data_IF_232349817399
#
_entry.id   IF_232349817399
#
_cell.length_a   1.000
_cell.length_b   1.000
_cell.length_c   1.000
_cell.angle_alpha   90.00
_cell.angle_beta   90.00
_cell.angle_gamma   90.00
#
_symmetry.space_group_name_H-M   'P 1'
#
loop_
_entity.id
_entity.type
_entity.pdbx_description
1 polymer ?
#
# COMPACT_ATOMS: atom_id res chain seq x y z
N UNK A 1 -15.75 -12.63 -17.53
CA UNK A 1 -14.34 -13.35 -16.99
C UNK A 1 -13.18 -14.12 -18.09
N UNK A 2 -13.38 -13.21 -19.12
CA UNK A 2 -12.29 -12.54 -20.51
C UNK A 2 -12.65 -11.30 -21.07
N UNK A 3 -11.76 -10.51 -20.92
CA UNK A 3 -11.91 -9.05 -21.65
C UNK A 3 -11.67 -9.20 -23.31
N UNK A 4 -12.14 -8.35 -24.02
CA UNK A 4 -11.96 -8.93 -25.64
C UNK A 4 -10.90 -8.07 -25.85
N UNK A 5 -10.34 -7.84 -24.88
CA UNK A 5 -9.24 -7.21 -25.37
C UNK A 5 -7.70 -7.48 -24.52
N UNK A 6 -7.58 -8.77 -24.43
CA UNK A 6 -6.12 -9.44 -23.50
C UNK A 6 -5.86 -9.03 -22.35
N UNK A 7 -6.61 -8.67 -21.65
CA UNK A 7 -6.95 -7.60 -20.11
C UNK A 7 -8.25 -9.07 -19.15
N UNK A 8 -7.60 -9.55 -18.52
CA UNK A 8 -8.07 -10.06 -17.06
C UNK A 8 -8.72 -9.11 -15.98
N UNK A 9 -9.85 -8.71 -15.55
CA UNK A 9 -10.10 -8.33 -14.41
C UNK A 9 -10.25 -9.28 -13.45
N UNK A 10 -9.30 -8.99 -12.45
CA UNK A 10 -9.22 -9.91 -11.16
C UNK A 10 -9.84 -9.33 -9.75
N UNK A 11 -11.10 -10.08 -10.17
CA UNK A 11 -12.25 -9.56 -9.06
C UNK A 11 -12.63 -10.56 -8.59
N UNK A 12 -13.88 -10.27 -7.27
CA UNK A 12 -14.85 -11.33 -7.29
C UNK A 12 -16.08 -10.81 -7.24
N UNK A 13 -16.52 -10.30 -8.43
CA UNK A 13 -18.37 -10.08 -8.63
C UNK A 13 -18.31 -8.29 -8.67
N UNK A 14 -17.08 -7.50 -8.46
CA UNK A 14 -17.22 -5.89 -8.69
C UNK A 14 -15.92 -5.57 -9.15
N UNK A 15 -15.63 -4.34 -9.44
CA UNK A 15 -14.52 -3.99 -9.70
C UNK A 15 -13.02 -4.06 -9.74
N UNK A 16 -12.42 -4.81 -10.02
CA UNK A 16 -11.05 -4.61 -9.32
C UNK A 16 -10.40 -4.08 -8.53
N UNK A 17 -9.88 -4.43 -7.23
CA UNK A 17 -9.29 -3.31 -6.28
C UNK A 17 -7.99 -3.88 -5.81
N UNK A 18 -6.59 -2.67 -5.98
CA UNK A 18 -5.30 -3.32 -6.16
C UNK A 18 -5.10 -4.03 -4.70
N UNK A 19 -5.70 -3.52 -3.90
CA UNK A 19 -5.85 -4.28 -2.39
C UNK A 19 -6.19 -5.98 -2.77
N UNK A 20 -6.77 -6.27 -2.98
CA UNK A 20 -7.80 -7.46 -3.09
C UNK A 20 -7.10 -8.09 -4.59
N UNK A 21 -7.30 -7.70 -5.37
CA UNK A 21 -6.83 -8.31 -6.83
C UNK A 21 -5.61 -8.63 -6.48
N UNK A 22 -4.44 -7.74 -5.72
CA UNK A 22 -3.08 -8.58 -5.24
C UNK A 22 -3.02 -9.64 -5.46
N UNK A 23 -3.50 -10.64 -4.13
CA UNK A 23 -3.96 -11.89 -3.45
C UNK A 23 -4.34 -12.83 -4.76
N UNK A 24 -5.32 -12.25 -5.45
CA UNK A 24 -5.58 -13.18 -6.79
C UNK A 24 -4.59 -13.31 -7.53
N UNK A 25 -4.15 -12.56 -8.15
CA UNK A 25 -3.00 -12.06 -9.31
C UNK A 25 -1.53 -13.08 -8.78
N UNK A 26 -1.35 -13.20 -7.17
CA UNK A 26 0.18 -13.47 -6.96
C UNK A 26 -0.58 -14.95 -6.63
N UNK A 27 -2.05 -15.39 -6.35
CA UNK A 27 -2.08 -16.66 -6.68
C UNK A 27 -2.18 -17.15 -7.54
N UNK A 28 -2.41 -16.48 -8.86
CA UNK A 28 -2.13 -17.12 -10.35
C UNK A 28 -0.96 -17.32 -10.68
N UNK A 29 -0.19 -16.42 -10.08
CA UNK A 29 1.23 -16.86 -10.29
C UNK A 29 1.96 -18.16 -9.37
N UNK A 30 1.61 -18.28 -8.46
CA UNK A 30 1.86 -19.47 -7.38
C UNK A 30 1.58 -20.70 -8.14
N UNK A 31 0.41 -20.66 -8.87
CA UNK A 31 -0.19 -21.98 -9.34
C UNK A 31 0.57 -21.80 -11.13
N UNK A 32 1.61 -20.78 -11.43
CA UNK A 32 2.07 -21.36 -12.82
C UNK A 32 1.32 -20.56 -13.74
N UNK A 33 0.33 -20.20 -13.41
CA UNK A 33 -0.25 -19.40 -14.70
C UNK A 33 -0.09 -17.71 -14.76
N UNK A 34 1.35 -17.99 -14.89
CA UNK A 34 1.91 -16.35 -15.34
C UNK A 34 1.22 -15.40 -16.94
N UNK A 35 0.70 -16.13 -17.71
CA UNK A 35 -0.10 -15.48 -18.35
C UNK A 35 -1.26 -14.49 -18.13
N UNK A 36 -2.15 -15.43 -17.06
CA UNK A 36 -3.19 -14.74 -16.96
C UNK A 36 -2.71 -13.84 -15.83
N UNK A 37 -1.60 -13.93 -14.93
CA UNK A 37 -1.43 -13.15 -13.78
C UNK A 37 -0.47 -12.17 -14.91
N UNK A 38 -0.07 -11.73 -15.87
CA UNK A 38 0.31 -10.60 -16.68
C UNK A 38 -0.78 -9.65 -17.12
N UNK A 39 -1.92 -10.55 -18.17
CA UNK A 39 -3.00 -10.01 -18.26
C UNK A 39 -3.70 -8.95 -17.02
N UNK A 40 -4.06 -10.05 -15.47
CA UNK A 40 -4.56 -9.20 -14.62
C UNK A 40 -3.79 -7.91 -14.20
N UNK A 41 -2.48 -7.93 -14.40
CA UNK A 41 -1.10 -6.82 -13.94
C UNK A 41 -1.56 -5.47 -15.64
N UNK A 42 -1.95 -5.88 -16.73
CA UNK A 42 -2.14 -4.92 -17.62
C UNK A 42 -3.41 -4.73 -17.24
N UNK A 43 -4.64 -5.19 -16.85
CA UNK A 43 -6.00 -4.17 -16.50
C UNK A 43 -5.55 -3.51 -15.81
N UNK A 44 -4.48 -3.34 -14.59
CA UNK A 44 -4.17 -1.88 -14.06
C UNK A 44 -3.64 -0.94 -14.97
N UNK A 45 -2.49 -1.31 -15.37
CA UNK A 45 -2.05 -0.30 -16.61
C UNK A 45 -2.99 0.49 -17.66
N UNK A 46 -4.17 -0.79 -17.72
CA UNK A 46 -5.02 0.33 -18.68
C UNK A 46 -5.71 1.08 -17.83
N UNK A 47 -5.97 1.05 -16.78
CA UNK A 47 -6.19 2.18 -15.64
C UNK A 47 -5.56 3.11 -14.92
N UNK A 48 -4.27 3.23 -15.63
CA UNK A 48 -3.48 4.36 -15.19
C UNK A 48 -3.39 5.68 -15.87
N UNK A 49 -3.47 6.14 -14.69
CA UNK A 49 -3.72 7.64 -15.12
C UNK A 49 -2.58 8.57 -15.42
N UNK A 50 -2.20 9.72 -16.63
CA UNK A 50 -1.26 10.38 -16.75
C UNK A 50 -0.26 10.83 -16.19
N UNK A 51 -0.34 10.67 -14.85
CA UNK A 51 0.57 11.04 -13.43
C UNK A 51 1.10 9.48 -12.72
N UNK A 52 0.57 8.94 -13.49
CA UNK A 52 0.99 7.17 -13.11
C UNK A 52 0.15 6.30 -11.26
N UNK A 53 -1.24 7.35 -11.58
CA UNK A 53 -1.81 7.10 -10.61
C UNK A 53 -2.91 5.55 -10.92
N UNK A 54 -2.90 4.41 -10.66
CA UNK A 54 -3.93 3.60 -10.96
C UNK A 54 -5.27 3.53 -9.96
N UNK A 55 -6.23 4.12 -10.68
CA UNK A 55 -7.41 3.67 -10.06
C UNK A 55 -8.60 2.96 -10.60
N UNK A 56 -9.39 2.27 -9.93
CA UNK A 56 -10.85 1.75 -10.31
C UNK A 56 -11.84 2.26 -9.51
N UNK A 57 -11.90 3.01 -8.32
CA UNK A 57 -12.30 3.47 -7.30
C UNK A 57 -12.10 5.05 -7.37
N UNK A 58 -13.30 5.96 -7.41
CA UNK A 58 -12.91 7.24 -7.58
C UNK A 58 -12.39 7.80 -6.41
N UNK A 59 -12.73 6.88 -4.98
CA UNK A 59 -12.55 7.66 -3.29
C UNK A 59 -11.55 6.89 -3.21
N UNK A 60 -10.95 5.75 -3.53
CA UNK A 60 -9.67 4.69 -3.18
C UNK A 60 -8.41 5.45 -3.82
N UNK A 61 -7.59 5.24 -2.76
CA UNK A 61 -6.84 5.87 -3.14
C UNK A 61 -4.83 4.46 -2.71
N UNK A 62 -5.66 3.30 -2.22
CA UNK A 62 -4.99 2.37 -1.72
C UNK A 62 -4.34 1.01 -3.19
N UNK A 63 -4.40 1.82 -4.04
CA UNK A 63 -4.54 0.78 -5.35
C UNK A 63 -3.28 0.78 -6.30
N UNK A 64 -2.24 1.45 -6.29
CA UNK A 64 -1.02 1.55 -7.03
C UNK A 64 0.06 0.64 -5.99
N UNK A 65 -0.34 0.86 -4.88
CA UNK A 65 1.30 0.34 -3.97
C UNK A 65 0.85 -1.21 -4.30
N UNK A 66 -0.29 -2.15 -4.06
CA UNK A 66 -0.68 -3.48 -3.80
C UNK A 66 -0.06 -4.06 -5.74
N UNK A 67 -0.28 -3.25 -6.77
CA UNK A 67 -0.25 -3.07 -7.56
C UNK A 67 1.25 -3.60 -7.83
N UNK A 68 1.91 -2.59 -7.88
CA UNK A 68 3.05 -2.31 -7.71
C UNK A 68 3.89 -3.84 -7.32
N UNK A 69 3.71 -3.46 -6.08
CA UNK A 69 4.15 -4.81 -5.04
C UNK A 69 3.53 -6.26 -6.16
N UNK A 70 2.51 -6.68 -6.54
CA UNK A 70 2.62 -7.70 -7.37
C UNK A 70 3.34 -7.96 -8.29
N UNK A 71 3.55 -6.80 -9.40
CA UNK A 71 4.40 -6.93 -10.29
C UNK A 71 6.17 -7.34 -10.02
N UNK A 72 6.59 -6.54 -8.72
CA UNK A 72 7.72 -7.38 -8.51
C UNK A 72 7.68 -8.61 -8.33
N UNK A 73 6.48 -9.33 -7.30
CA UNK A 73 6.13 -10.63 -7.19
C UNK A 73 6.44 -11.61 -8.05
N UNK A 74 5.61 -10.89 -9.36
CA UNK A 74 5.22 -11.68 -10.53
C UNK A 74 6.72 -11.89 -10.91
N UNK A 75 7.46 -10.62 -11.58
CA UNK A 75 8.79 -10.96 -11.71
C UNK A 75 10.09 -12.11 -11.25
N UNK A 76 9.54 -12.03 -9.96
CA UNK A 76 10.39 -13.01 -8.64
C UNK A 76 10.03 -14.57 -9.09
N UNK A 77 8.71 -14.34 -9.37
CA UNK A 77 8.41 -16.25 -10.22
C UNK A 77 9.03 -16.13 -11.87
N UNK A 78 9.02 -15.40 -12.22
CA UNK A 78 9.47 -15.69 -13.72
C UNK A 78 10.14 -15.36 -14.58
N UNK A 79 11.11 -14.62 -13.87
CA UNK A 79 12.50 -14.04 -13.92
C UNK A 79 12.34 -13.55 -15.17
N UNK A 80 11.35 -12.62 -16.11
CA UNK A 80 11.06 -12.32 -17.27
C UNK A 80 11.47 -10.99 -17.37
N UNK A 81 13.21 -10.83 -18.12
CA UNK A 81 13.54 -9.21 -18.45
C UNK A 81 12.79 -9.45 -19.78
N UNK A 82 12.51 -9.70 -20.56
CA UNK A 82 11.73 -9.00 -21.79
C UNK A 82 10.47 -8.34 -21.19
N UNK A 83 9.40 -9.14 -20.47
CA UNK A 83 7.91 -8.77 -19.61
C UNK A 83 8.71 -7.44 -18.88
N UNK A 84 9.45 -7.33 -17.84
CA UNK A 84 10.00 -6.57 -17.22
C UNK A 84 10.34 -5.19 -17.98
N UNK A 85 11.07 -5.34 -19.25
CA UNK A 85 11.31 -4.19 -19.92
C UNK A 85 10.43 -3.68 -20.99
N UNK A 86 10.01 -4.15 -20.77
CA UNK A 86 7.96 -3.75 -21.86
C UNK A 86 7.82 -3.24 -20.30
N UNK A 87 7.27 -3.34 -19.69
CA UNK A 87 6.17 -2.60 -18.68
C UNK A 87 6.70 -1.48 -17.70
N UNK A 88 8.62 -1.12 -17.72
CA UNK A 88 9.30 -0.30 -17.12
C UNK A 88 8.69 0.95 -16.80
N UNK A 89 8.72 1.38 -18.12
CA UNK A 89 7.82 3.30 -18.27
C UNK A 89 7.09 3.15 -17.49
N UNK A 90 6.14 1.94 -17.19
CA UNK A 90 4.75 2.60 -16.94
C UNK A 90 5.08 2.25 -15.36
N UNK A 91 5.66 0.79 -14.77
CA UNK A 91 5.97 0.80 -13.57
C UNK A 91 6.74 1.91 -12.94
N UNK A 92 7.52 2.59 -13.93
CA UNK A 92 8.39 3.58 -13.07
C UNK A 92 7.44 5.13 -12.85
N UNK A 93 6.86 5.75 -13.89
CA UNK A 93 5.34 6.42 -13.76
C UNK A 93 4.78 6.44 -12.65
N UNK A 94 4.43 5.05 -12.42
CA UNK A 94 3.83 4.70 -11.15
C UNK A 94 4.05 5.14 -9.66
N UNK A 95 5.77 4.83 -9.87
CA UNK A 95 6.99 4.73 -9.04
C UNK A 95 6.32 6.59 -8.69
N UNK A 96 6.79 7.24 -9.19
CA UNK A 96 6.98 9.08 -9.28
C UNK A 96 5.70 9.28 -8.97
N UNK A 97 4.06 8.96 -8.91
CA UNK A 97 3.20 9.09 -8.66
C UNK A 97 3.68 9.08 -6.70
N UNK A 98 4.22 8.14 -6.84
CA UNK A 98 3.82 7.94 -4.91
C UNK A 98 4.98 8.76 -4.62
N UNK A 99 6.27 8.79 -5.22
CA UNK A 99 7.33 9.32 -4.46
C UNK A 99 6.38 11.17 -4.48
N UNK A 100 6.18 11.51 -6.18
CA UNK A 100 5.53 12.87 -5.74
C UNK A 100 4.73 13.19 -4.45
N UNK A 101 3.74 12.11 -4.61
CA UNK A 101 2.76 12.04 -3.33
C UNK A 101 3.06 12.18 -2.11
N UNK A 102 4.82 11.34 -1.52
CA UNK A 102 5.18 11.46 -0.34
C UNK A 102 5.99 13.09 -0.53
N UNK A 103 6.24 13.74 -1.73
CA UNK A 103 6.96 14.95 -1.14
C UNK A 103 5.93 16.42 -1.02
N UNK A 104 4.61 15.95 -0.95
CA UNK A 104 3.46 16.88 -0.32
C UNK A 104 3.62 16.88 0.75
N UNK A 105 3.23 15.77 1.47
CA UNK A 105 3.87 15.87 3.10
C UNK A 105 4.60 15.99 3.93
N UNK A 106 6.19 16.37 3.21
CA UNK A 106 7.38 15.88 3.74
C UNK A 106 7.52 17.81 4.70
N UNK A 107 6.49 18.21 4.33
CA UNK A 107 6.86 19.56 5.07
C UNK A 107 6.27 19.12 6.88
N UNK A 108 5.22 18.26 6.67
CA UNK A 108 4.40 17.74 8.00
C UNK A 108 5.20 17.38 9.19
N UNK A 109 4.50 17.80 10.45
CA UNK A 109 5.31 17.46 11.74
C UNK A 109 5.68 15.72 11.73
N UNK A 110 7.30 15.28 12.36
CA UNK A 110 7.26 13.69 12.58
C UNK A 110 5.74 13.36 13.36
N UNK A 111 5.44 12.14 13.30
CA UNK A 111 4.12 11.92 13.96
C UNK A 111 2.67 12.13 13.50
N UNK A 112 2.75 13.11 12.44
CA UNK A 112 1.77 13.75 11.82
C UNK A 112 1.56 13.04 10.16
N UNK A 113 2.31 12.16 9.93
CA UNK A 113 2.55 11.59 8.57
C UNK A 113 3.66 12.21 7.76
N UNK A 114 4.53 13.12 8.12
CA UNK A 114 5.91 13.21 7.70
C UNK A 114 6.35 12.27 6.22
N UNK A 115 6.25 12.45 4.97
CA UNK A 115 6.88 11.84 3.89
C UNK A 115 5.93 10.10 3.84
N UNK A 116 5.01 10.29 3.97
CA UNK A 116 3.46 9.98 4.04
C UNK A 116 2.64 10.02 2.82
N UNK A 117 1.82 9.19 2.46
CA UNK A 117 0.64 9.01 1.67
C UNK A 117 -0.74 9.48 2.71
N UNK A 118 -1.81 10.46 2.51
CA UNK A 118 -2.91 10.28 2.82
C UNK A 118 -4.18 10.24 1.65
N UNK A 119 -5.26 9.09 2.19
CA UNK A 119 -5.94 8.95 1.41
C UNK A 119 -6.89 7.65 1.61
N UNK A 120 -8.36 7.83 1.49
CA UNK A 120 -9.23 6.23 1.58
C UNK A 120 -8.44 5.25 1.75
N UNK A 121 -8.69 3.90 1.95
CA UNK A 121 -8.47 3.14 1.82
C UNK A 121 -9.35 2.02 1.63
N UNK A 122 -10.77 2.50 1.69
CA UNK A 122 -11.49 1.86 1.72
C UNK A 122 -12.98 2.61 1.42
N UNK A 123 -14.70 1.80 1.61
CA UNK A 123 -15.55 2.70 1.86
C UNK A 123 -15.90 3.87 2.68
N UNK A 124 -15.09 4.01 3.66
CA UNK A 124 -15.06 5.07 4.78
C UNK A 124 -14.16 6.17 4.54
N UNK A 125 -14.43 7.54 4.35
CA UNK A 125 -14.09 8.56 3.64
C UNK A 125 -13.10 9.24 4.93
N UNK A 126 -11.85 7.93 5.40
CA UNK A 126 -11.06 7.92 6.30
C UNK A 126 -9.28 8.73 5.60
N UNK A 127 -9.12 9.83 4.75
CA UNK A 127 -8.32 10.45 4.26
C UNK A 127 -6.92 10.60 5.26
N UNK A 128 -6.63 9.60 5.75
CA UNK A 128 -5.65 10.12 7.21
C UNK A 128 -4.67 8.87 6.20
N UNK A 129 -2.75 9.23 6.79
CA UNK A 129 -2.10 8.45 6.53
C UNK A 129 -2.22 7.03 7.16
N UNK A 130 -2.88 6.42 6.21
CA UNK A 130 -2.74 4.94 7.33
C UNK A 130 -1.93 3.68 6.78
N UNK A 131 -1.11 3.25 7.90
CA UNK A 131 -0.21 2.52 7.83
C UNK A 131 -0.46 1.48 6.60
N UNK A 132 -1.62 0.93 6.50
CA UNK A 132 -1.53 -0.21 5.42
C UNK A 132 -1.62 1.12 4.00
N UNK A 133 -2.02 1.79 3.59
CA UNK A 133 -1.49 2.47 2.44
C UNK A 133 -0.04 3.00 2.21
N UNK A 134 0.66 3.44 3.12
CA UNK A 134 1.79 3.42 3.10
C UNK A 134 2.66 2.45 3.65
N UNK A 135 2.23 1.02 3.96
CA UNK A 135 3.22 -0.04 3.94
C UNK A 135 2.96 -0.67 2.63
N UNK A 136 1.96 -0.77 2.13
CA UNK A 136 1.66 -1.36 0.45
C UNK A 136 2.49 -0.09 -0.46
N UNK A 137 2.49 0.92 -0.61
CA UNK A 137 3.12 1.75 -1.14
C UNK A 137 4.30 1.63 -1.50
N UNK A 138 5.16 1.82 0.17
CA UNK A 138 6.42 1.40 0.05
C UNK A 138 6.89 -0.11 -0.73
N UNK A 139 5.99 -0.89 -0.33
CA UNK A 139 6.48 -2.73 -0.46
C UNK A 139 6.48 -2.46 -2.26
N UNK A 140 5.67 -1.99 -2.56
CA UNK A 140 5.41 -1.47 -4.51
C UNK A 140 7.00 -0.61 -4.80
N UNK A 141 7.39 0.55 -4.06
CA UNK A 141 8.63 0.79 -4.07
C UNK A 141 10.01 -0.01 -4.15
N UNK A 142 9.97 -0.59 -3.32
CA UNK A 142 11.00 -1.69 -2.91
C UNK A 142 10.99 -2.52 -4.17
N UNK A 143 10.09 -3.31 -4.59
CA UNK A 143 9.96 -4.56 -5.21
C UNK A 143 10.08 -3.88 -6.76
N UNK A 144 9.90 -2.88 -6.96
CA UNK A 144 10.31 -2.22 -8.16
C UNK A 144 11.69 -2.33 -8.49
N UNK A 145 12.04 -1.29 -7.25
CA UNK A 145 13.22 -1.22 -7.27
C UNK A 145 14.52 -2.16 -7.62
N UNK A 146 13.79 -3.78 -6.52
CA UNK A 146 14.31 -4.94 -7.24
C UNK A 146 14.87 -5.55 -8.23
N UNK A 147 13.31 -5.30 -9.23
CA UNK A 147 12.93 -5.25 -10.55
C UNK A 147 13.81 -4.71 -11.63
N UNK A 148 13.96 -3.60 -11.09
CA UNK A 148 14.67 -2.85 -12.06
C UNK A 148 16.39 -2.54 -11.81
N UNK A 149 16.70 -3.30 -10.45
CA UNK A 149 18.28 -3.58 -10.37
C UNK A 149 18.52 -4.78 -11.27
N UNK A 150 17.97 -5.46 -11.27
CA UNK A 150 17.66 -7.17 -12.08
C UNK A 150 17.76 -7.17 -13.75
N UNK A 151 16.94 -5.88 -14.17
CA UNK A 151 17.23 -5.69 -15.55
C UNK A 151 18.33 -4.60 -15.75
N UNK A 152 18.77 -3.79 -14.67
CA UNK A 152 19.78 -3.16 -15.16
C UNK A 152 19.24 -1.69 -15.69
N UNK A 153 17.96 -1.28 -15.05
CA UNK A 153 17.88 0.19 -15.37
C UNK A 153 18.21 0.75 -14.48
N UNK A 154 18.43 2.20 -15.33
CA UNK A 154 19.08 3.68 -14.47
C UNK A 154 18.69 4.11 -13.49
N UNK A 155 17.56 3.57 -13.35
CA UNK A 155 16.56 4.21 -12.15
C UNK A 155 16.60 3.77 -10.95
N UNK A 156 17.04 2.20 -11.09
CA UNK A 156 17.16 1.34 -9.89
C UNK A 156 17.73 2.21 -8.36
N UNK A 157 18.74 1.93 -8.50
CA UNK A 157 19.78 2.94 -7.50
C UNK A 157 18.56 4.55 -6.57
N UNK A 158 17.97 4.83 -7.20
CA UNK A 158 17.38 6.36 -6.85
C UNK A 158 15.61 5.56 -6.39
N UNK A 159 15.37 4.72 -7.07
CA UNK A 159 14.08 4.04 -6.66
C UNK A 159 14.20 3.14 -5.42
N UNK A 160 15.32 2.82 -5.31
CA UNK A 160 15.76 1.99 -3.68
C UNK A 160 16.13 2.56 -2.93
N UNK A 161 16.53 3.89 -3.15
CA UNK A 161 16.83 5.17 -2.11
C UNK A 161 15.96 5.43 -1.27
N UNK A 162 14.69 5.98 -2.34
CA UNK A 162 13.53 6.29 -2.08
C UNK A 162 12.48 5.37 -1.42
N UNK A 163 12.66 4.29 -1.79
CA UNK A 163 12.03 3.12 -1.22
C UNK A 163 12.56 3.27 0.92
N UNK A 164 13.89 3.10 0.72
CA UNK A 164 14.67 3.12 1.96
C UNK A 164 14.17 4.42 2.89
N UNK A 165 14.06 5.40 2.14
CA UNK A 165 13.80 6.80 2.81
C UNK A 165 12.40 6.78 3.62
N UNK A 166 11.20 6.30 2.67
CA UNK A 166 10.15 6.27 2.54
C UNK A 166 9.98 5.25 4.16
N UNK A 167 10.06 3.95 4.16
CA UNK A 167 10.38 2.76 5.19
C UNK A 167 10.80 3.55 6.49
N UNK A 168 11.82 4.25 6.22
CA UNK A 168 12.21 5.19 7.62
C UNK A 168 11.07 6.31 8.05
N UNK A 169 10.66 7.02 7.35
CA UNK A 169 9.65 8.20 7.12
C UNK A 169 8.42 6.88 8.31
N UNK A 170 7.71 6.29 7.59
CA UNK A 170 6.91 5.29 8.09
C UNK A 170 7.24 4.46 9.26
N UNK A 171 8.32 4.21 9.61
CA UNK A 171 8.43 3.86 11.03
C UNK A 171 8.92 4.80 12.10
N UNK A 172 9.14 6.07 11.95
CA UNK A 172 9.73 7.28 12.38
C UNK A 172 8.37 7.71 13.18
N UNK A 173 6.78 7.95 12.26
CA UNK A 173 6.09 8.34 12.54
C UNK A 173 5.13 6.93 13.30
N UNK A 174 5.06 5.30 12.94
CA UNK A 174 5.01 4.69 13.51
C UNK A 174 5.34 4.65 15.79
N UNK A 175 6.50 5.28 15.21
CA UNK A 175 7.38 5.08 17.05
C UNK A 175 6.67 6.22 17.77
N UNK A 176 5.94 7.49 16.93
CA UNK A 176 5.72 8.61 17.23
C UNK A 176 4.12 8.23 17.82
N UNK A 177 3.26 7.44 17.11
CA UNK A 177 1.82 6.96 17.40
C UNK A 177 2.13 5.82 18.56
N UNK A 178 3.26 4.98 18.55
CA UNK A 178 3.06 4.25 19.73
C UNK A 178 3.74 4.40 20.95
N UNK A 179 3.89 5.92 21.14
CA UNK A 179 4.76 6.59 22.49
C UNK A 179 3.54 7.85 22.83
N UNK A 180 2.57 8.15 22.40
CA UNK A 180 1.33 8.77 22.66
C UNK A 180 -0.33 8.16 22.79
N UNK A 181 0.13 6.78 22.14
CA UNK A 181 -1.16 5.62 22.13
C UNK A 181 -1.34 5.17 23.48
N UNK A 182 -2.31 4.65 24.43
CA UNK A 182 -2.27 4.54 25.80
C UNK A 182 -1.96 3.15 25.55
N UNK A 183 -1.80 2.47 26.93
CA UNK A 183 -1.71 0.86 26.65
C UNK A 183 -2.60 -0.08 27.23
N UNK A 184 -2.34 -1.25 26.71
CA UNK A 184 -3.44 -1.96 26.61
C UNK A 184 -3.05 -3.24 27.35
N UNK A 185 -4.23 -4.00 28.03
CA UNK A 185 -3.77 -5.29 28.70
C UNK A 185 -3.56 -6.11 28.10
N UNK A 186 -2.28 -7.18 28.82
CA UNK A 186 -2.47 -8.47 28.00
C UNK A 186 -3.22 -9.48 28.97
N UNK A 187 -3.52 -10.40 28.82
CA UNK A 187 -4.07 -11.27 29.71
C UNK A 187 -2.98 -12.17 30.76
N UNK A 188 -2.27 -11.97 30.62
CA UNK A 188 -1.50 -12.00 32.39
C UNK A 188 -1.15 -11.11 33.31
N UNK A 189 -2.19 -9.70 32.97
CA UNK A 189 -2.40 -8.43 33.67
C UNK A 189 -0.99 -7.88 33.18
N UNK A 190 -0.26 -8.04 32.77
CA UNK A 190 0.84 -6.97 31.75
C UNK A 190 0.09 -6.11 31.42
N UNK A 191 1.03 -4.56 30.90
CA UNK A 191 0.35 -3.33 30.06
C UNK A 191 1.29 -3.59 28.57
N UNK A 192 0.62 -3.49 27.35
CA UNK A 192 2.09 -2.96 26.34
C UNK A 192 1.59 -1.71 25.55
N UNK A 193 2.34 -1.00 24.59
CA UNK A 193 2.01 0.21 24.10
C UNK A 193 0.61 -0.47 22.78
N UNK A 194 -0.33 -0.01 22.57
CA UNK A 194 -0.94 0.21 21.51
C UNK A 194 -0.89 1.26 20.22
N UNK A 195 -1.14 1.09 18.60
CA UNK A 195 -0.78 2.12 18.32
C UNK A 195 -2.11 2.59 17.41
N UNK A 196 -2.24 3.97 17.20
CA UNK A 196 -3.50 4.12 15.90
C UNK A 196 -3.52 3.61 15.01
N UNK A 197 -4.57 3.14 13.82
CA UNK A 197 -4.22 2.71 12.47
C UNK A 197 -3.44 3.72 11.31
N UNK A 198 -3.32 5.14 11.93
CA UNK A 198 -2.72 5.94 11.11
C UNK A 198 -2.43 7.02 11.62
N UNK A 199 -0.84 7.50 11.43
CA UNK A 199 -0.20 9.11 11.65
C UNK A 199 -1.22 9.63 12.31
N UNK A 200 -0.76 10.57 13.54
CA UNK A 200 -1.43 11.74 14.00
C UNK A 200 -2.82 11.38 14.81
N UNK A 201 -2.82 9.90 14.97
CA UNK A 201 -4.13 9.12 16.32
C UNK A 201 -3.04 9.13 17.38
N UNK A 202 -4.34 9.19 18.65
CA UNK A 202 -3.99 8.97 19.69
C UNK A 202 -4.65 7.11 20.08
N UNK A 203 -4.22 6.01 19.80
CA UNK A 203 -4.70 5.05 19.89
C UNK A 203 -5.56 4.21 18.57
N UNK A 204 -6.07 2.79 18.82
CA UNK A 204 -6.87 1.99 18.52
C UNK A 204 -8.02 2.95 18.68
N UNK A 205 -9.06 3.39 17.51
CA UNK A 205 -10.33 4.08 17.42
C UNK A 205 -11.31 3.02 18.29
N UNK A 206 -11.20 2.03 18.45
CA UNK A 206 -12.21 1.14 19.43
C UNK A 206 -12.27 1.94 21.09
N UNK A 207 -10.60 2.21 21.48
CA UNK A 207 -10.44 2.98 22.76
C UNK A 207 -11.25 4.55 22.40
N UNK A 208 -11.24 5.11 22.09
CA UNK A 208 -12.38 6.70 21.53
C UNK A 208 -11.14 7.59 22.15
N UNK A 209 -9.87 7.00 22.08
CA UNK A 209 -8.82 8.22 22.83
C UNK A 209 -9.01 9.02 21.82
N UNK A 210 -9.54 9.93 20.68
CA UNK A 210 -9.52 10.88 20.32
C UNK A 210 -10.84 11.70 20.08
N UNK A 211 -11.11 11.47 21.49
CA UNK A 211 -12.31 12.40 21.75
C UNK A 211 -13.08 13.26 20.80
N UNK A 212 -13.88 12.98 20.17
CA UNK A 212 -15.23 14.02 19.71
C UNK A 212 -14.52 14.14 18.48
N UNK A 213 -13.48 13.21 17.57
CA UNK A 213 -13.06 13.98 16.33
C UNK A 213 -13.78 12.77 15.24
N UNK A 214 -14.27 11.73 15.71
CA UNK A 214 -15.41 11.08 14.54
C UNK A 214 -16.39 10.34 15.01
N UNK A 215 -17.85 10.02 14.75
CA UNK A 215 -18.55 9.44 15.23
C UNK A 215 -18.43 7.93 14.44
N UNK A 216 -17.30 7.01 15.10
CA UNK A 216 -17.38 5.90 14.71
C UNK A 216 -18.24 4.50 14.51
N UNK A 217 -19.13 4.81 15.31
CA UNK A 217 -20.23 4.10 15.01
C UNK A 217 -20.93 3.35 14.49
N UNK A 218 -20.53 3.48 12.97
CA UNK A 218 -21.24 3.18 11.56
C UNK A 218 -20.60 1.71 11.67
N UNK A 219 -21.56 1.12 11.26
CA UNK A 219 -21.72 -0.30 10.62
C UNK A 219 -20.39 -1.27 11.87
N UNK A 220 -20.55 -1.20 12.83
CA UNK A 220 -18.94 -1.50 13.71
C UNK A 220 -17.60 -1.54 12.65
N UNK A 221 -17.55 -0.59 12.21
CA UNK A 221 -16.18 -0.35 11.11
C UNK A 221 -15.04 0.22 12.07
N UNK A 222 -15.19 0.47 13.61
CA UNK A 222 -14.11 0.41 14.63
C UNK A 222 -12.98 -0.75 14.89
N UNK A 223 -13.93 -1.49 15.24
CA UNK A 223 -12.52 -2.59 14.88
C UNK A 223 -12.07 -2.83 13.50
N UNK A 224 -12.54 -2.84 12.92
CA UNK A 224 -12.10 -2.91 11.33
C UNK A 224 -11.26 -2.21 10.84
N UNK A 225 -11.22 -0.63 11.42
CA UNK A 225 -10.05 0.29 11.52
C UNK A 225 -8.77 -0.08 11.88
N UNK A 226 -9.02 -0.73 12.80
CA UNK A 226 -7.69 -0.88 13.76
C UNK A 226 -7.25 -2.21 13.40
N UNK A 227 -7.67 -3.32 13.16
CA UNK A 227 -7.46 -4.83 12.01
C UNK A 227 -7.14 -4.42 10.56
N UNK A 228 -7.49 -3.60 10.21
CA UNK A 228 -7.17 -4.10 8.60
C UNK A 228 -6.97 -2.62 7.94
N UNK A 229 -6.53 -1.25 8.76
CA UNK A 229 -6.18 -0.39 8.09
C UNK A 229 -4.63 -0.12 8.67
N UNK A 230 -4.46 -0.92 10.05
CA UNK A 230 -3.26 -0.29 11.08
C UNK A 230 -2.20 -0.72 10.76
N UNK A 231 -1.46 -0.70 12.38
CA UNK A 231 0.06 -1.34 11.68
C UNK A 231 0.61 -2.42 11.75
N UNK A 232 -0.56 -3.69 11.86
CA UNK A 232 -0.23 -4.96 11.65
C UNK A 232 0.42 -5.07 9.86
N UNK A 233 -0.28 -4.20 9.38
CA UNK A 233 0.18 -4.27 7.94
C UNK A 233 1.62 -4.02 7.69
N UNK A 234 2.31 -2.91 8.15
CA UNK A 234 3.67 -2.50 8.37
C UNK A 234 4.72 -4.05 8.99
N UNK A 235 4.19 -5.07 10.01
CA UNK A 235 4.78 -6.08 9.54
C UNK A 235 4.90 -6.71 8.30
N UNK A 236 3.28 -6.96 7.84
CA UNK A 236 2.68 -7.42 6.60
C UNK A 236 3.68 -6.86 5.46
N UNK A 237 3.75 -5.40 5.36
CA UNK A 237 4.72 -4.73 3.96
C UNK A 237 6.22 -4.48 4.02
N UNK A 238 7.16 -5.30 5.23
CA UNK A 238 8.30 -5.73 5.56
C UNK A 238 8.85 -4.57 5.82
N UNK A 239 8.04 -3.69 6.85
CA UNK A 239 8.48 -2.44 7.10
C UNK A 239 9.32 -2.42 8.33
N UNK A 240 9.19 -3.59 9.11
CA UNK A 240 10.04 -4.04 9.94
C UNK A 240 11.59 -4.69 9.84
#
# INVERSE_FOLDING_TARGET
LFGKDGVLAPGTGYGPIGTESAPIIQFLDSMGAHGLAEQAIDYFFAKQHDDGFMQNYGSYQAETGPVLWTIGEHFRYTRDNEWANRIAKRALLSCEYIINRRRESSGKPMGEGKGMLSGNVGDPEDPFPSFTLNGYAYLGLARIGEMFEAIGHPEADRIESEARAFREDIRKNFRKTLAVSPVIPLGDGRWIPSAAPWAAGHGPVILYADQGQAHWYTHGSLVTRDALVGPLYLAFTEVF
#
